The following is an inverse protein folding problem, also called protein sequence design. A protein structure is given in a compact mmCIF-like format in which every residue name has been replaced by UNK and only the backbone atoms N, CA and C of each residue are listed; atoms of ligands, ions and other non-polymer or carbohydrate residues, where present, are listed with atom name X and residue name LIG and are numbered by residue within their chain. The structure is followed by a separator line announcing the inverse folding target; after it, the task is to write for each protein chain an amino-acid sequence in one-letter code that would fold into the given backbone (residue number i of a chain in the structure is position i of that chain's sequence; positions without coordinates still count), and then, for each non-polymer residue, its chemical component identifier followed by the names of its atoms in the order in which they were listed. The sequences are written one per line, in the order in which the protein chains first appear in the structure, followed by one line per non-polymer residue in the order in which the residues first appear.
data_IF_174096249822
#
_entry.id   IF_174096249822
#
_cell.length_a   1.000
_cell.length_b   1.000
_cell.length_c   1.000
_cell.angle_alpha   90.00
_cell.angle_beta   90.00
_cell.angle_gamma   90.00
#
_symmetry.space_group_name_H-M   'P 1'
#
loop_
_entity.id
_entity.type
_entity.pdbx_description
1 polymer ?
#
# COMPACT_ATOMS: atom_id res chain seq x y z
N UNK A 1 -10.17 -21.59 33.04
CA UNK A 1 -10.00 -22.51 32.49
C UNK A 1 -10.08 -22.59 31.37
N UNK A 2 -9.10 -23.15 30.64
CA UNK A 2 -8.63 -23.09 29.22
C UNK A 2 -9.24 -24.74 28.52
N UNK A 3 -10.16 -24.50 27.74
CA UNK A 3 -10.97 -25.68 27.03
C UNK A 3 -9.50 -25.76 26.20
N UNK A 4 -9.05 -26.59 26.21
CA UNK A 4 -8.18 -27.62 25.17
C UNK A 4 -9.47 -27.64 23.57
N UNK A 5 -9.20 -26.56 23.07
CA UNK A 5 -9.66 -26.62 21.69
C UNK A 5 -8.98 -27.98 20.96
N UNK A 6 -9.82 -28.82 20.66
CA UNK A 6 -9.66 -29.62 19.88
C UNK A 6 -8.79 -29.47 18.27
N UNK A 7 -8.06 -29.66 18.38
CA UNK A 7 -7.10 -29.38 16.76
C UNK A 7 -7.63 -29.99 15.96
N UNK A 8 -8.52 -29.33 14.94
CA UNK A 8 -9.07 -30.25 13.94
C UNK A 8 -7.77 -31.42 13.08
N UNK A 9 -8.17 -32.18 12.77
CA UNK A 9 -7.79 -33.47 11.85
C UNK A 9 -7.09 -33.59 10.51
N UNK A 10 -7.96 -32.64 10.21
CA UNK A 10 -7.98 -32.36 8.48
C UNK A 10 -8.23 -31.05 8.49
N UNK A 11 -7.83 -30.85 6.90
CA UNK A 11 -7.82 -29.20 6.65
C UNK A 11 -9.24 -29.31 6.42
N UNK A 12 -9.70 -27.77 6.90
CA UNK A 12 -10.83 -27.53 6.46
C UNK A 12 -11.31 -27.07 5.27
N UNK A 13 -12.55 -27.18 4.70
CA UNK A 13 -12.59 -26.76 3.58
C UNK A 13 -14.00 -26.41 3.31
N UNK A 14 -14.08 -24.99 3.39
CA UNK A 14 -15.22 -24.32 3.45
C UNK A 14 -16.42 -24.37 2.83
N UNK A 15 -17.67 -24.38 3.45
CA UNK A 15 -18.93 -24.95 2.60
C UNK A 15 -19.08 -23.51 0.97
N UNK A 16 -20.02 -23.94 0.95
CA UNK A 16 -20.19 -23.24 -0.52
C UNK A 16 -20.47 -21.08 0.09
N UNK A 17 -19.60 -20.62 -0.46
CA UNK A 17 -19.93 -19.26 -0.06
C UNK A 17 -20.56 -18.08 -1.60
N UNK A 18 -21.27 -17.21 -1.20
CA UNK A 18 -21.52 -16.16 -2.24
C UNK A 18 -20.90 -15.14 -2.38
N UNK A 19 -19.35 -14.86 -1.56
CA UNK A 19 -18.52 -13.53 -1.34
C UNK A 19 -17.84 -13.72 -2.87
N UNK A 20 -17.18 -14.65 -3.56
CA UNK A 20 -16.56 -14.41 -4.82
C UNK A 20 -17.23 -14.43 -5.95
N UNK A 21 -18.53 -14.05 -6.03
CA UNK A 21 -19.34 -14.08 -7.24
C UNK A 21 -20.00 -12.90 -6.64
N UNK A 22 -20.19 -12.15 -5.84
CA UNK A 22 -20.74 -11.03 -5.11
C UNK A 22 -19.41 -9.94 -5.08
N UNK A 23 -17.83 -10.43 -4.83
CA UNK A 23 -16.80 -9.61 -5.54
C UNK A 23 -16.69 -9.07 -7.12
N UNK A 24 -16.67 -10.36 -7.65
CA UNK A 24 -16.86 -10.30 -9.05
C UNK A 24 -17.80 -9.19 -9.95
N UNK A 25 -18.95 -8.97 -9.44
CA UNK A 25 -20.27 -8.15 -10.28
C UNK A 25 -19.89 -7.14 -9.96
N UNK A 26 -19.33 -6.66 -8.36
CA UNK A 26 -19.34 -5.80 -7.53
C UNK A 26 -17.80 -4.60 -8.23
N UNK A 27 -16.75 -5.65 -8.59
CA UNK A 27 -15.57 -5.19 -9.56
C UNK A 27 -15.99 -4.99 -10.72
N UNK A 28 -17.17 -5.86 -11.70
CA UNK A 28 -17.54 -5.50 -12.81
C UNK A 28 -18.46 -4.06 -12.29
N UNK A 29 -19.06 -3.49 -11.50
CA UNK A 29 -19.61 -1.88 -11.99
C UNK A 29 -18.69 -1.04 -11.22
N UNK A 30 -17.65 -1.55 -10.75
CA UNK A 30 -16.75 -0.51 -10.28
C UNK A 30 -16.26 0.13 -11.88
N UNK A 31 -15.59 -1.38 -12.27
CA UNK A 31 -15.21 -1.07 -13.85
C UNK A 31 -15.76 -0.19 -14.89
N UNK A 32 -16.98 -0.86 -15.02
CA UNK A 32 -17.67 -0.18 -16.18
C UNK A 32 -17.95 1.50 -15.68
N UNK A 33 -18.29 1.99 -14.24
CA UNK A 33 -18.06 3.29 -13.86
C UNK A 33 -16.92 3.71 -14.00
N UNK A 34 -15.89 3.44 -14.12
CA UNK A 34 -13.98 3.59 -14.35
C UNK A 34 -14.37 3.98 -15.02
N UNK A 35 -14.31 2.96 -16.22
CA UNK A 35 -13.90 3.34 -17.69
C UNK A 35 -15.31 4.47 -18.67
N UNK A 36 -16.16 4.13 -17.81
CA UNK A 36 -17.76 4.92 -18.52
C UNK A 36 -16.90 6.79 -18.04
N UNK A 37 -16.45 6.76 -16.79
CA UNK A 37 -16.03 8.19 -16.02
C UNK A 37 -15.08 8.31 -16.87
N UNK A 38 -14.02 7.65 -17.35
CA UNK A 38 -12.73 8.39 -18.06
C UNK A 38 -13.09 9.13 -19.48
N UNK A 39 -14.33 8.66 -20.02
CA UNK A 39 -15.01 8.97 -21.31
C UNK A 39 -16.09 9.66 -21.06
N UNK A 40 -15.88 10.86 -19.91
CA UNK A 40 -16.83 11.63 -19.89
C UNK A 40 -18.39 11.35 -19.38
N UNK A 41 -18.60 10.53 -19.18
CA UNK A 41 -20.30 10.10 -19.51
C UNK A 41 -20.76 10.35 -17.29
N UNK A 42 -21.88 10.94 -17.74
CA UNK A 42 -22.36 11.89 -16.51
C UNK A 42 -22.44 11.14 -15.30
N UNK A 43 -23.66 9.81 -15.73
CA UNK A 43 -23.69 8.80 -14.62
C UNK A 43 -22.77 7.91 -14.08
N UNK A 44 -21.45 8.23 -14.42
CA UNK A 44 -20.47 6.91 -14.50
C UNK A 44 -19.93 7.26 -12.96
N UNK A 45 -19.49 8.53 -12.59
CA UNK A 45 -18.94 8.35 -11.01
C UNK A 45 -19.51 8.02 -9.98
N UNK A 46 -21.15 8.07 -10.49
CA UNK A 46 -22.24 7.49 -9.45
C UNK A 46 -21.79 6.14 -9.28
N UNK A 47 -21.84 5.48 -10.46
CA UNK A 47 -21.92 3.99 -10.59
C UNK A 47 -20.67 3.49 -10.32
N UNK A 48 -19.31 4.41 -10.41
CA UNK A 48 -18.16 4.14 -9.89
C UNK A 48 -17.59 3.63 -8.25
N UNK A 49 -18.81 4.71 -7.66
CA UNK A 49 -18.51 5.04 -6.08
C UNK A 49 -19.65 3.68 -5.39
N UNK A 50 -20.77 3.76 -6.64
CA UNK A 50 -21.85 2.32 -6.05
C UNK A 50 -20.82 1.09 -5.89
N UNK A 51 -20.18 1.14 -7.28
CA UNK A 51 -19.10 -0.50 -7.17
C UNK A 51 -18.00 0.14 -6.20
N UNK A 52 -17.51 0.24 -5.71
CA UNK A 52 -16.76 0.83 -4.66
C UNK A 52 -17.26 0.73 -3.51
N UNK A 53 -18.45 1.13 -3.02
CA UNK A 53 -19.01 0.42 -1.64
C UNK A 53 -19.62 -0.72 -1.52
N UNK A 54 -20.05 -1.36 -2.82
CA UNK A 54 -20.27 -2.65 -2.76
C UNK A 54 -18.98 -3.47 -2.38
N UNK A 55 -17.51 -3.48 -3.74
CA UNK A 55 -16.66 -4.08 -2.99
C UNK A 55 -16.46 -4.09 -1.24
N UNK A 56 -16.21 -2.72 -0.99
CA UNK A 56 -16.06 -3.01 0.89
C UNK A 56 -17.39 -3.15 1.30
N UNK A 57 -18.43 -3.09 1.27
CA UNK A 57 -19.58 -4.20 1.64
C UNK A 57 -19.06 -5.88 1.37
N UNK A 58 -19.11 -6.51 0.23
CA UNK A 58 -17.93 -7.83 0.46
C UNK A 58 -17.29 -8.21 1.36
N UNK A 59 -16.39 -7.04 1.36
CA UNK A 59 -14.89 -7.23 2.15
C UNK A 59 -14.94 -7.27 3.31
N UNK A 60 -16.06 -6.48 3.91
CA UNK A 60 -16.32 -6.59 5.35
C UNK A 60 -17.21 -7.73 5.76
N UNK A 61 -17.79 -7.83 5.29
CA UNK A 61 -18.57 -9.26 5.62
C UNK A 61 -17.70 -10.48 5.69
N UNK A 62 -17.05 -10.50 4.33
CA UNK A 62 -15.58 -11.93 3.93
C UNK A 62 -15.11 -12.05 5.08
N UNK A 63 -14.84 -10.82 5.31
CA UNK A 63 -13.60 -11.04 6.28
C UNK A 63 -13.93 -11.44 7.73
N UNK A 64 -15.07 -10.84 7.97
CA UNK A 64 -16.08 -11.14 9.34
C UNK A 64 -16.03 -12.91 9.23
N UNK A 65 -16.66 -13.31 8.05
CA UNK A 65 -16.41 -14.80 8.03
C UNK A 65 -15.19 -15.26 8.13
N UNK A 66 -14.19 -14.72 8.05
CA UNK A 66 -12.96 -15.38 7.93
C UNK A 66 -12.34 -15.58 9.54
N UNK A 67 -12.86 -14.43 10.13
CA UNK A 67 -12.76 -13.87 11.41
C UNK A 67 -13.54 -15.41 12.28
N UNK A 68 -14.90 -15.14 11.89
CA UNK A 68 -15.77 -16.15 12.63
C UNK A 68 -15.33 -17.59 12.69
N UNK A 69 -14.96 -18.19 11.46
CA UNK A 69 -14.60 -19.29 11.35
C UNK A 69 -12.96 -19.97 12.21
N UNK A 70 -11.98 -18.48 12.23
CA UNK A 70 -10.61 -18.57 12.93
C UNK A 70 -11.11 -18.95 14.22
N UNK A 71 -12.05 -17.89 14.96
CA UNK A 71 -12.51 -18.21 16.66
C UNK A 71 -13.53 -19.54 16.94
N UNK A 72 -14.15 -20.06 15.68
CA UNK A 72 -14.57 -21.40 16.39
C UNK A 72 -14.10 -22.29 16.08
N UNK A 73 -12.60 -22.40 15.94
CA UNK A 73 -11.18 -23.55 16.24
C UNK A 73 -11.57 -24.14 14.73
N UNK A 74 -11.98 -23.50 13.57
CA UNK A 74 -11.81 -25.10 12.54
C UNK A 74 -10.81 -24.77 11.92
N UNK A 75 -9.81 -23.85 12.00
CA UNK A 75 -8.43 -23.69 11.36
C UNK A 75 -7.61 -24.46 12.24
N UNK A 76 -6.73 -25.33 11.65
CA UNK A 76 -5.97 -26.40 12.09
C UNK A 76 -4.19 -25.55 11.69
N UNK A 77 -3.39 -26.48 12.13
CA UNK A 77 -1.88 -25.77 12.08
C UNK A 77 -1.74 -25.72 10.05
N UNK A 78 -2.61 -26.91 9.67
CA UNK A 78 -2.30 -27.11 8.12
C UNK A 78 -2.70 -25.87 7.49
N UNK A 79 -3.44 -25.30 8.01
CA UNK A 79 -4.59 -23.94 7.39
C UNK A 79 -3.63 -22.21 7.94
N UNK A 80 -3.03 -22.60 9.28
CA UNK A 80 -2.20 -21.39 9.11
C UNK A 80 -1.03 -21.14 8.36
N UNK A 81 -0.63 -22.60 8.15
CA UNK A 81 0.61 -22.59 7.42
C UNK A 81 0.32 -22.43 5.52
N UNK A 82 -0.85 -22.86 5.44
CA UNK A 82 -1.29 -22.30 3.92
C UNK A 82 -1.77 -20.77 4.16
N UNK A 83 -2.13 -20.24 4.77
CA UNK A 83 -2.38 -18.72 5.17
C UNK A 83 -1.02 -17.84 5.20
N UNK A 84 0.01 -18.28 5.79
CA UNK A 84 1.90 -17.67 5.70
C UNK A 84 2.02 -17.83 4.00
N UNK A 85 1.95 -18.76 3.68
CA UNK A 85 2.06 -19.33 2.55
C UNK A 85 1.45 -17.79 1.39
N UNK A 86 0.36 -18.09 1.41
CA UNK A 86 -0.79 -16.92 0.89
C UNK A 86 -0.39 -15.56 0.95
N UNK A 87 0.17 -14.99 2.14
CA UNK A 87 0.50 -13.78 2.91
C UNK A 87 1.80 -13.72 1.97
N UNK A 88 3.18 -14.43 1.95
CA UNK A 88 3.99 -14.39 1.29
C UNK A 88 3.72 -14.20 -0.33
N UNK A 89 3.29 -14.79 -1.00
CA UNK A 89 2.79 -14.72 -2.16
C UNK A 89 2.43 -13.85 -2.43
N UNK A 90 1.25 -13.41 -1.63
CA UNK A 90 1.02 -11.82 -1.88
C UNK A 90 1.60 -10.96 -1.59
N UNK A 91 2.29 -10.47 -1.06
CA UNK A 91 4.05 -9.21 -0.74
C UNK A 91 4.79 -9.39 -1.71
N UNK A 92 4.90 -11.12 -2.10
CA UNK A 92 5.89 -11.18 -3.17
C UNK A 92 5.27 -10.08 -4.77
N UNK A 93 3.45 -10.52 -4.94
CA UNK A 93 3.26 -10.14 -5.59
C UNK A 93 2.93 -8.26 -6.11
N UNK A 94 3.24 -7.90 -4.86
CA UNK A 94 2.76 -6.16 -4.06
C UNK A 94 4.37 -6.02 -4.85
N UNK A 95 5.40 -6.48 -4.37
CA UNK A 95 7.04 -6.45 -5.21
C UNK A 95 7.06 -6.31 -6.21
N UNK A 96 6.62 -6.95 -7.03
CA UNK A 96 6.45 -7.18 -8.13
C UNK A 96 5.46 -6.05 -8.85
N UNK A 97 4.70 -5.61 -8.57
CA UNK A 97 4.08 -4.68 -8.64
C UNK A 97 4.17 -3.15 -8.56
N UNK A 98 5.53 -3.11 -7.96
CA UNK A 98 6.21 -2.01 -7.22
C UNK A 98 7.64 -2.05 -8.71
N UNK A 99 8.09 -2.80 -8.52
CA UNK A 99 9.34 -3.43 -9.44
C UNK A 99 9.38 -2.52 -10.59
N UNK A 100 7.56 -3.05 -11.49
CA UNK A 100 7.05 -2.59 -12.52
C UNK A 100 7.48 -0.94 -12.75
N UNK A 101 6.95 -0.06 -11.79
CA UNK A 101 7.17 1.08 -11.02
C UNK A 101 8.57 1.42 -11.13
N UNK A 102 9.06 1.09 -9.85
CA UNK A 102 11.20 1.24 -10.44
C UNK A 102 11.74 1.32 -11.73
N UNK A 103 10.76 -0.01 -12.79
CA UNK A 103 11.40 0.22 -13.97
C UNK A 103 10.81 0.64 -14.58
N UNK A 104 9.81 1.12 -14.65
CA UNK A 104 9.66 2.27 -15.48
C UNK A 104 10.06 3.65 -15.53
N UNK A 105 10.77 4.12 -14.46
CA UNK A 105 11.40 5.36 -13.56
C UNK A 105 12.60 4.62 -14.32
N UNK A 106 13.25 3.55 -14.08
CA UNK A 106 14.25 3.31 -14.36
C UNK A 106 14.80 3.80 -16.33
N UNK A 107 13.77 3.16 -16.83
CA UNK A 107 14.09 2.87 -18.09
C UNK A 107 13.96 4.54 -18.31
N UNK A 108 13.01 5.21 -18.08
CA UNK A 108 13.18 6.68 -17.78
C UNK A 108 13.68 7.29 -17.84
N UNK A 109 14.77 6.98 -16.75
CA UNK A 109 15.83 8.15 -16.29
C UNK A 109 17.33 7.54 -16.82
N UNK A 110 17.30 6.18 -16.88
CA UNK A 110 18.96 6.11 -16.99
C UNK A 110 18.91 5.72 -18.15
N UNK A 111 17.85 5.41 -19.63
CA UNK A 111 17.69 4.63 -20.54
C UNK A 111 17.38 5.62 -21.33
N UNK A 112 15.88 5.79 -21.39
CA UNK A 112 15.78 7.23 -22.34
C UNK A 112 15.97 8.56 -22.55
N UNK A 113 16.32 9.17 -21.29
CA UNK A 113 16.93 10.50 -20.92
C UNK A 113 18.08 10.52 -21.96
N UNK A 114 19.61 9.91 -21.34
CA UNK A 114 20.34 9.56 -22.04
C UNK A 114 20.16 9.84 -23.61
N UNK A 115 19.44 9.18 -23.99
CA UNK A 115 18.97 8.76 -25.70
C UNK A 115 18.47 10.18 -25.83
N UNK A 116 17.76 10.80 -25.74
CA UNK A 116 17.23 11.85 -26.05
C UNK A 116 18.34 13.03 -26.38
N UNK A 117 19.12 13.13 -25.25
CA UNK A 117 20.40 13.76 -25.41
C UNK A 117 21.90 13.61 -26.47
N UNK A 118 21.66 12.53 -26.94
CA UNK A 118 22.85 11.81 -27.58
C UNK A 118 22.84 12.93 -28.73
N UNK A 119 23.89 12.28 -29.77
CA UNK A 119 24.31 13.79 -31.01
C UNK A 119 22.86 13.45 -32.25
N UNK A 120 22.71 12.05 -31.97
CA UNK A 120 21.53 11.78 -33.29
C UNK A 120 20.28 12.73 -33.17
N UNK A 121 19.90 12.84 -31.67
CA UNK A 121 18.77 13.60 -31.36
C UNK A 121 19.05 14.56 -31.45
N UNK A 122 20.11 15.31 -30.82
CA UNK A 122 20.44 16.67 -30.81
C UNK A 122 19.91 17.56 -32.17
N UNK A 123 19.90 16.83 -33.14
CA UNK A 123 19.52 17.03 -34.71
C UNK A 123 18.24 17.73 -34.92
N UNK A 124 17.14 17.23 -33.67
CA UNK A 124 15.55 16.98 -33.64
C UNK A 124 15.52 18.04 -32.43
N UNK A 125 16.36 18.46 -31.23
CA UNK A 125 16.24 18.95 -30.02
C UNK A 125 17.48 19.11 -29.15
N UNK A 126 17.71 20.25 -30.66
CA UNK A 126 19.31 21.09 -30.17
C UNK A 126 20.34 21.69 -28.75
N UNK A 127 18.38 22.03 -28.22
CA UNK A 127 18.97 22.49 -26.42
C UNK A 127 18.56 21.60 -25.83
N UNK A 128 18.31 20.49 -25.76
CA UNK A 128 17.86 19.42 -25.17
C UNK A 128 19.31 19.15 -24.43
N UNK A 129 18.81 19.01 -22.90
CA UNK A 129 20.01 18.43 -22.05
C UNK A 129 19.30 16.95 -21.36
N UNK A 130 20.12 16.05 -20.86
CA UNK A 130 19.84 15.07 -20.52
C UNK A 130 19.58 14.70 -18.75
N UNK A 131 19.09 15.68 -18.13
CA UNK A 131 18.81 15.99 -16.65
C UNK A 131 17.43 15.86 -16.43
N UNK A 132 17.49 14.70 -14.99
CA UNK A 132 16.10 14.07 -14.86
C UNK A 132 15.59 14.98 -13.77
N UNK A 133 14.20 15.25 -14.02
CA UNK A 133 13.20 16.77 -13.55
C UNK A 133 12.86 17.83 -14.52
N UNK A 134 13.65 17.54 -15.74
CA UNK A 134 13.09 18.62 -16.94
C UNK A 134 12.12 18.82 -17.69
N UNK A 135 11.45 19.56 -18.28
CA UNK A 135 10.11 20.30 -18.84
C UNK A 135 10.02 19.32 -20.08
N UNK A 136 11.13 18.58 -20.58
CA UNK A 136 11.03 17.74 -21.42
C UNK A 136 11.48 19.16 -22.71
N UNK A 137 11.81 17.94 -24.30
CA UNK A 137 12.50 19.03 -25.45
C UNK A 137 11.10 19.80 -26.37
N UNK A 138 9.72 18.95 -25.93
CA UNK A 138 8.82 19.30 -26.83
C UNK A 138 8.37 20.54 -26.61
N UNK A 139 8.46 21.24 -25.63
CA UNK A 139 7.70 22.14 -24.44
C UNK A 139 6.34 22.39 -24.36
N UNK A 140 5.82 21.13 -24.16
CA UNK A 140 4.88 20.87 -23.59
C UNK A 140 4.07 20.67 -22.39
N UNK A 141 5.32 20.82 -21.51
CA UNK A 141 5.08 21.27 -20.01
C UNK A 141 5.52 22.04 -19.34
N UNK A 142 4.63 22.60 -18.17
CA UNK A 142 4.95 24.26 -17.83
C UNK A 142 6.25 23.73 -16.71
N UNK A 143 6.88 24.65 -16.53
CA UNK A 143 7.93 24.64 -15.49
C UNK A 143 7.70 24.34 -14.32
N UNK A 144 8.48 23.53 -13.93
CA UNK A 144 8.23 23.06 -12.26
C UNK A 144 9.25 22.86 -11.32
N UNK A 145 9.47 22.84 -10.58
CA UNK A 145 10.56 22.16 -9.13
C UNK A 145 10.56 21.44 -8.92
N UNK A 146 11.46 20.09 -9.03
CA UNK A 146 12.11 18.88 -8.75
C UNK A 146 11.32 18.74 -6.77
N UNK A 147 10.99 17.54 -6.09
CA UNK A 147 11.19 17.60 -4.85
C UNK A 147 12.58 17.41 -4.50
N UNK A 148 12.60 17.64 -3.27
CA UNK A 148 13.99 17.31 -2.57
C UNK A 148 14.02 16.27 -1.28
N UNK A 149 14.95 15.74 -0.87
CA UNK A 149 15.06 14.71 -0.16
C UNK A 149 14.73 15.61 1.64
N UNK A 150 14.83 17.00 1.74
CA UNK A 150 14.26 17.38 3.25
C UNK A 150 13.47 18.39 2.53
N UNK A 151 13.07 18.95 4.05
CA UNK A 151 13.25 18.03 5.48
C UNK A 151 11.82 17.34 5.25
N UNK A 152 10.75 16.52 4.64
CA UNK A 152 9.61 16.36 4.68
C UNK A 152 9.94 14.95 4.34
N UNK A 153 10.38 14.09 3.05
CA UNK A 153 10.63 13.17 3.12
C UNK A 153 11.31 12.22 4.20
N UNK A 154 12.18 12.97 4.54
CA UNK A 154 12.94 12.61 5.84
C UNK A 154 12.17 12.54 7.07
N UNK A 155 11.52 13.53 7.10
CA UNK A 155 10.98 13.28 8.52
C UNK A 155 9.80 12.43 8.59
N UNK A 156 9.09 11.73 6.69
CA UNK A 156 8.55 10.71 7.06
C UNK A 156 9.15 8.85 7.24
N UNK A 157 10.20 9.27 6.73
CA UNK A 157 11.77 8.07 6.89
C UNK A 157 11.31 7.84 8.16
N UNK A 158 11.43 8.79 9.07
CA UNK A 158 12.15 8.55 10.71
C UNK A 158 10.81 7.99 11.16
N UNK A 159 9.35 8.46 10.34
CA UNK A 159 8.33 8.28 10.95
C UNK A 159 7.99 6.55 11.04
N UNK A 160 8.11 6.49 9.87
CA UNK A 160 8.02 5.09 9.02
C UNK A 160 9.18 4.02 9.95
N UNK A 161 10.46 4.10 10.03
CA UNK A 161 11.23 3.53 10.10
C UNK A 161 10.70 3.24 11.95
N UNK A 162 10.54 4.24 12.61
CA UNK A 162 9.88 4.31 13.90
C UNK A 162 8.99 3.84 14.25
N UNK A 163 7.74 3.68 13.32
CA UNK A 163 6.24 3.11 13.57
C UNK A 163 7.23 1.25 13.88
N UNK A 164 7.72 0.90 12.78
CA UNK A 164 8.56 -0.62 12.33
C UNK A 164 8.51 -0.98 13.68
N UNK A 165 9.93 -0.33 14.58
CA UNK A 165 10.46 -0.56 15.91
C UNK A 165 9.32 -0.47 16.55
N UNK A 166 7.83 0.48 17.15
CA UNK A 166 6.91 0.33 17.97
C UNK A 166 5.90 -1.41 16.90
N UNK A 167 5.67 -1.18 16.37
CA UNK A 167 5.27 -2.55 16.29
C UNK A 167 6.04 -4.00 16.44
N UNK A 168 7.26 -3.93 16.07
CA UNK A 168 8.13 -4.82 16.82
C UNK A 168 8.28 -5.33 18.36
N UNK A 169 8.09 -4.38 18.98
CA UNK A 169 7.94 -3.98 20.66
C UNK A 169 6.28 -4.70 20.12
N UNK A 170 5.07 -4.05 19.74
CA UNK A 170 4.30 -4.77 19.91
C UNK A 170 4.10 -6.21 20.05
N UNK A 171 4.96 -6.69 19.06
CA UNK A 171 4.94 -8.42 18.28
C UNK A 171 5.61 -9.40 19.98
N UNK A 172 6.49 -8.66 20.10
CA UNK A 172 6.99 -8.93 21.47
C UNK A 172 6.64 -9.49 22.38
N UNK A 173 5.41 -8.25 22.77
CA UNK A 173 4.33 -7.92 23.99
C UNK A 173 3.37 -9.05 23.60
N UNK A 174 3.07 -9.35 22.31
CA UNK A 174 2.00 -10.43 22.02
C UNK A 174 2.68 -11.85 22.15
N UNK A 175 3.60 -12.32 21.78
CA UNK A 175 4.24 -13.23 22.53
C UNK A 175 4.54 -13.38 23.50
N UNK A 176 4.77 -12.76 24.40
CA UNK A 176 4.40 -12.37 25.99
C UNK A 176 3.71 -13.02 26.74
N UNK A 177 2.23 -12.91 25.60
CA UNK A 177 1.18 -12.53 26.38
C UNK A 177 0.57 -11.23 26.87
N UNK A 178 1.09 -10.20 26.68
CA UNK A 178 1.43 -8.77 27.42
C UNK A 178 0.42 -8.26 26.48
N UNK A 179 -1.30 -8.43 26.68
CA UNK A 179 -2.23 -7.94 25.83
C UNK A 179 -2.16 -6.46 26.03
N UNK A 180 -2.35 -5.60 26.91
CA UNK A 180 -2.32 -4.45 26.71
C UNK A 180 -1.36 -3.32 26.62
N UNK A 181 0.47 -4.12 26.59
CA UNK A 181 1.14 -3.61 26.06
C UNK A 181 1.35 -3.97 24.45
N UNK A 182 0.96 -4.88 23.68
CA UNK A 182 0.39 -5.02 22.52
C UNK A 182 -0.57 -4.02 21.81
N UNK A 183 -1.54 -3.42 22.67
CA UNK A 183 -2.36 -2.75 22.37
C UNK A 183 -2.05 -0.99 21.85
N UNK A 184 -1.39 -1.20 22.95
CA UNK A 184 -0.45 0.06 23.36
C UNK A 184 0.44 0.81 22.20
N UNK A 185 0.97 -0.52 21.98
CA UNK A 185 2.81 -0.10 21.19
C UNK A 185 2.14 -0.24 19.50
N UNK A 186 1.07 -1.29 19.32
CA UNK A 186 0.04 -1.37 18.12
C UNK A 186 -0.76 0.04 18.17
N UNK A 187 -1.69 0.53 18.73
CA UNK A 187 -1.59 1.90 18.44
C UNK A 187 -0.52 3.02 18.09
N UNK A 188 0.17 3.09 18.94
CA UNK A 188 1.11 4.46 18.02
C UNK A 188 1.88 3.63 16.69
N UNK A 189 2.03 2.69 16.72
CA UNK A 189 2.26 2.08 15.25
C UNK A 189 1.14 3.14 14.34
N UNK A 190 0.10 2.49 14.38
CA UNK A 190 -1.21 3.15 13.32
C UNK A 190 -0.96 4.59 13.48
N UNK A 191 -1.16 5.29 14.27
CA UNK A 191 -0.59 6.81 14.65
C UNK A 191 0.12 7.39 13.98
N UNK A 192 1.33 6.93 13.99
CA UNK A 192 2.96 6.93 13.34
C UNK A 192 2.36 7.08 11.64
N UNK A 193 1.33 6.06 11.54
CA UNK A 193 0.96 5.83 9.53
C UNK A 193 0.44 6.94 9.44
N UNK A 194 -0.75 7.45 10.65
CA UNK A 194 -1.62 8.24 10.39
C UNK A 194 -0.63 9.80 10.25
N UNK A 195 0.00 10.23 10.73
CA UNK A 195 1.05 11.54 10.86
C UNK A 195 1.96 11.20 9.63
N UNK A 196 2.63 10.16 9.17
CA UNK A 196 3.03 9.90 7.86
C UNK A 196 1.81 10.51 6.97
N UNK A 197 0.77 10.18 6.71
CA UNK A 197 -0.04 10.39 5.44
C UNK A 197 -0.42 11.58 5.37
N UNK A 198 -0.75 12.09 6.85
CA UNK A 198 -0.41 13.68 6.73
C UNK A 198 0.40 14.45 5.87
N UNK A 199 1.79 14.15 6.62
CA UNK A 199 2.67 14.73 5.43
C UNK A 199 3.00 14.58 4.33
N UNK A 200 2.46 13.50 3.91
CA UNK A 200 2.46 13.17 2.26
C UNK A 200 1.46 13.80 1.69
N UNK A 201 0.00 14.06 2.61
CA UNK A 201 -0.73 15.03 1.61
C UNK A 201 -0.55 16.60 1.57
N UNK A 202 0.00 16.55 2.64
CA UNK A 202 1.21 18.01 2.63
C UNK A 202 2.29 18.41 1.76
N UNK A 203 2.51 17.57 1.46
CA UNK A 203 4.10 17.28 0.39
C UNK A 203 3.49 17.48 -0.84
N UNK A 204 1.79 16.66 -1.57
CA UNK A 204 0.98 16.85 -2.54
C UNK A 204 0.42 18.44 -2.64
N UNK A 205 0.26 19.10 -1.56
CA UNK A 205 -0.62 20.26 -1.92
C UNK A 205 0.66 21.26 -2.06
N UNK A 206 1.83 20.92 -1.45
CA UNK A 206 2.82 21.86 -2.29
C UNK A 206 3.70 21.52 -3.18
N UNK A 207 3.35 20.45 -3.80
CA UNK A 207 4.02 19.59 -4.81
C UNK A 207 3.60 20.86 -6.16
N UNK A 208 1.87 20.97 -5.91
CA UNK A 208 0.84 21.48 -6.93
C UNK A 208 0.90 22.80 -6.93
N UNK A 209 0.96 23.40 -5.30
CA UNK A 209 0.68 25.15 -5.31
C UNK A 209 1.69 25.90 -5.65
N UNK A 210 3.35 24.91 -4.86
CA UNK A 210 4.10 26.02 -4.63
C UNK A 210 5.56 25.66 -5.99
N UNK A 211 5.67 24.13 -6.08
CA UNK A 211 6.42 23.57 -7.07
C UNK A 211 5.65 23.71 -8.63
N UNK A 212 4.74 23.97 -8.82
CA UNK A 212 4.18 23.75 -9.87
C UNK A 212 4.17 21.95 -10.77
N UNK A 213 4.86 20.85 -9.69
CA UNK A 213 4.57 19.55 -10.00
C UNK A 213 3.46 18.80 -9.61
N UNK A 214 2.71 18.23 -11.04
CA UNK A 214 1.34 17.81 -11.24
C UNK A 214 1.69 16.58 -11.77
N UNK A 215 0.86 15.89 -11.82
CA UNK A 215 0.73 14.39 -12.71
C UNK A 215 0.22 14.65 -14.14
N UNK A 216 0.79 16.30 -14.88
CA UNK A 216 0.86 16.77 -15.77
C UNK A 216 2.38 17.48 -16.46
N UNK A 217 3.10 17.07 -15.26
CA UNK A 217 4.38 17.88 -15.11
C UNK A 217 5.39 16.56 -15.82
N UNK A 218 5.00 16.09 -17.10
CA UNK A 218 5.77 15.02 -17.79
C UNK A 218 6.02 13.63 -17.04
N UNK A 219 7.19 12.91 -17.55
CA UNK A 219 7.38 11.83 -17.12
C UNK A 219 7.61 11.86 -15.42
N UNK A 220 8.25 12.78 -15.46
CA UNK A 220 8.90 13.19 -13.65
C UNK A 220 7.66 13.16 -13.03
N UNK A 221 6.93 14.56 -13.16
CA UNK A 221 5.45 14.25 -12.18
C UNK A 221 4.63 12.91 -12.11
N UNK A 222 4.53 12.30 -13.16
CA UNK A 222 3.39 11.06 -13.73
C UNK A 222 3.69 9.71 -12.62
N UNK A 223 5.86 9.83 -13.00
CA UNK A 223 6.42 8.48 -11.80
C UNK A 223 6.76 8.98 -10.68
N UNK A 224 7.02 10.19 -10.06
CA UNK A 224 6.17 10.52 -9.10
C UNK A 224 5.51 10.38 -8.03
N UNK A 225 4.02 10.79 -8.39
CA UNK A 225 2.78 10.92 -8.10
C UNK A 225 2.43 8.96 -8.24
N UNK A 226 2.81 8.29 -9.36
CA UNK A 226 2.41 7.13 -9.47
C UNK A 226 2.30 6.81 -7.96
N UNK A 227 4.28 6.17 -7.88
CA UNK A 227 4.90 5.77 -7.14
C UNK A 227 5.02 5.61 -5.76
N UNK A 228 4.80 7.34 -5.42
CA UNK A 228 4.05 7.66 -4.06
C UNK A 228 2.36 7.68 -3.95
N UNK A 229 2.29 7.75 -4.95
CA UNK A 229 0.48 7.56 -4.28
C UNK A 229 0.34 5.96 -4.06
N UNK A 230 0.83 5.41 -5.21
CA UNK A 230 0.66 3.66 -4.77
C UNK A 230 1.12 3.40 -3.31
N UNK A 231 2.15 3.94 -3.14
CA UNK A 231 3.04 3.65 -1.63
C UNK A 231 2.02 4.04 -0.27
N UNK A 232 1.19 5.46 -0.84
CA UNK A 232 0.58 5.74 0.43
C UNK A 232 -0.78 5.58 0.56
N UNK A 233 -1.31 4.76 -0.94
CA UNK A 233 -2.45 3.58 -0.76
C UNK A 233 -2.27 2.72 0.46
N UNK A 234 -0.92 1.77 0.07
CA UNK A 234 -1.04 0.44 0.40
C UNK A 234 -0.35 0.81 1.90
N UNK A 235 0.05 2.16 2.52
CA UNK A 235 0.28 2.98 3.66
C UNK A 235 -1.28 2.54 4.41
N UNK A 236 -1.88 2.92 3.78
CA UNK A 236 -3.27 3.34 4.16
C UNK A 236 -4.09 2.20 4.46
N UNK A 237 -4.11 1.39 3.18
CA UNK A 237 -4.14 -0.03 3.50
C UNK A 237 -3.76 -1.23 4.91
N UNK A 238 -2.49 -1.10 4.92
CA UNK A 238 -2.04 -1.52 6.09
C UNK A 238 -2.36 -0.99 8.08
N UNK A 239 -2.75 0.37 7.65
CA UNK A 239 -3.04 0.79 8.21
C UNK A 239 -4.41 0.77 9.08
N UNK A 240 -5.47 -0.14 8.06
CA UNK A 240 -6.92 -0.87 8.38
C UNK A 240 -6.40 -1.53 8.84
N UNK A 241 -5.22 -2.86 8.20
CA UNK A 241 -5.26 -4.04 8.57
C UNK A 241 -4.98 -3.62 9.83
N UNK A 242 -3.96 -3.18 10.28
CA UNK A 242 -3.45 -2.96 11.78
C UNK A 242 -4.31 -2.56 12.69
N UNK A 243 -5.18 -1.57 12.03
CA UNK A 243 -6.55 -1.13 13.05
C UNK A 243 -7.67 -2.00 13.30
N UNK A 244 -7.78 -3.40 12.51
CA UNK A 244 -8.96 -4.30 12.58
C UNK A 244 -8.02 -5.52 13.65
N UNK A 245 -6.66 -5.75 12.83
CA UNK A 245 -5.90 -6.33 14.18
C UNK A 245 -5.91 -5.91 15.84
N UNK A 246 -5.76 -4.75 15.98
CA UNK A 246 -6.02 -3.95 17.55
C UNK A 246 -7.08 -4.21 17.84
N UNK A 247 -8.45 -4.26 16.78
CA UNK A 247 -9.81 -4.18 17.45
C UNK A 247 -9.93 -5.72 17.85
N UNK A 248 -9.32 -6.59 17.12
CA UNK A 248 -9.18 -7.89 17.60
C UNK A 248 -8.22 -8.67 19.08
N UNK A 249 -7.08 -7.92 19.14
CA UNK A 249 -6.49 -7.48 20.37
C UNK A 249 -7.08 -7.00 21.41
N UNK A 250 -7.90 -6.22 21.16
CA UNK A 250 -8.89 -5.64 22.57
C UNK A 250 -10.17 -6.21 22.58
N UNK A 251 -10.85 -7.25 21.76
CA UNK A 251 -11.53 -8.57 21.76
C UNK A 251 -10.54 -9.88 22.21
N UNK A 252 -9.53 -9.66 22.19
CA UNK A 252 -8.80 -10.85 22.96
C UNK A 252 -9.33 -11.95 22.23
N UNK A 253 -9.37 -11.84 20.88
CA UNK A 253 -8.87 -13.36 19.57
C UNK A 253 -7.42 -13.61 19.50
N UNK A 254 -6.57 -13.20 20.03
CA UNK A 254 -5.41 -13.75 19.62
C UNK A 254 -4.57 -14.27 21.14
N UNK A 255 -3.68 -15.59 20.67
CA UNK A 255 -2.84 -16.04 22.05
C UNK A 255 -1.41 -15.91 21.70
N UNK A 256 -0.35 -16.07 22.48
CA UNK A 256 0.79 -16.41 22.40
C UNK A 256 1.59 -17.31 21.08
N UNK A 257 0.50 -18.14 20.94
CA UNK A 257 0.89 -19.08 19.46
C UNK A 257 -0.23 -19.61 18.76
N UNK A 258 -1.49 -18.46 18.66
CA UNK A 258 -2.02 -18.58 17.18
C UNK A 258 -2.64 -16.91 17.64
N UNK A 259 -1.66 -16.11 16.23
CA UNK A 259 -1.86 -14.70 16.46
C UNK A 259 -1.57 -14.44 15.10
N UNK A 260 -1.58 -15.45 13.89
CA UNK A 260 -1.38 -14.96 12.66
C UNK A 260 -1.85 -13.68 11.60
N UNK A 261 -3.05 -13.39 12.13
CA UNK A 261 -3.67 -12.11 11.13
C UNK A 261 -2.66 -10.99 11.93
N UNK A 262 -2.11 -11.13 13.25
CA UNK A 262 -1.39 -9.49 13.20
C UNK A 262 -0.22 -9.56 12.75
N UNK A 263 0.64 -11.16 12.77
CA UNK A 263 2.07 -11.19 12.44
C UNK A 263 1.33 -10.97 10.17
N UNK A 264 0.62 -11.64 9.96
CA UNK A 264 0.58 -10.92 8.30
C UNK A 264 -0.05 -9.72 8.18
N UNK A 265 -0.42 -8.77 9.42
CA UNK A 265 -0.38 -7.09 8.89
C UNK A 265 0.91 -6.79 9.19
N UNK A 266 1.61 -7.52 10.55
CA UNK A 266 2.95 -6.54 10.44
C UNK A 266 4.04 -6.80 9.39
N UNK A 267 3.76 -8.02 8.53
CA UNK A 267 4.87 -8.28 7.33
C UNK A 267 4.12 -7.39 6.15
N UNK A 268 2.88 -7.38 6.46
CA UNK A 268 3.01 -6.43 5.30
C UNK A 268 3.18 -5.03 5.54
N UNK A 269 2.93 -4.24 7.15
CA UNK A 269 3.39 -2.86 7.00
C UNK A 269 5.04 -2.92 6.66
N UNK A 270 5.78 -3.96 7.66
CA UNK A 270 7.16 -4.15 7.04
C UNK A 270 7.33 -3.90 5.60
N UNK A 271 7.28 -4.71 4.87
CA UNK A 271 6.28 -4.17 3.10
C UNK A 271 6.76 -2.83 2.91
N UNK A 272 5.83 -2.65 3.48
CA UNK A 272 5.94 -0.98 3.06
C UNK A 272 6.51 -0.18 3.40
N UNK A 273 7.31 -0.30 4.81
CA UNK A 273 8.46 0.83 4.86
C UNK A 273 9.72 0.05 4.01
N UNK A 274 9.77 -1.11 3.48
CA UNK A 274 10.73 -1.40 3.06
C UNK A 274 10.85 -0.55 1.48
N UNK A 275 9.55 -0.76 0.70
CA UNK A 275 8.81 -0.01 -0.33
C UNK A 275 9.53 1.90 -0.66
N UNK A 276 9.17 1.96 1.18
CA UNK A 276 9.11 3.74 1.06
C UNK A 276 10.72 4.07 1.16
N UNK A 277 11.97 3.10 1.92
CA UNK A 277 13.16 3.09 1.86
C UNK A 277 13.54 2.91 0.43
N UNK A 278 12.96 2.10 -0.60
CA UNK A 278 13.53 2.71 -2.35
C UNK A 278 12.80 3.62 -2.52
N UNK A 279 11.65 4.27 -2.13
CA UNK A 279 11.21 5.49 -2.83
C UNK A 279 11.96 6.42 -2.31
N UNK A 280 12.02 6.77 -1.13
CA UNK A 280 13.18 7.88 -0.86
C UNK A 280 14.27 8.19 -1.02
N UNK A 281 15.07 6.82 -1.71
CA UNK A 281 16.40 6.70 -2.33
C UNK A 281 16.54 7.15 -3.35
N UNK A 282 15.15 6.55 -4.64
CA UNK A 282 15.15 6.31 -5.92
C UNK A 282 14.69 7.58 -6.37
N UNK A 283 13.92 8.03 -5.85
CA UNK A 283 13.10 9.29 -6.58
C UNK A 283 13.77 10.75 -5.50
N UNK A 284 13.86 10.82 -4.37
CA UNK A 284 14.01 11.78 -3.95
C UNK A 284 15.54 12.31 -3.83
N UNK A 285 16.67 11.26 -3.82
CA UNK A 285 18.15 11.22 -3.95
C UNK A 285 18.63 11.30 -4.96
N UNK A 286 17.89 10.61 -6.12
CA UNK A 286 18.60 9.88 -7.46
C UNK A 286 18.18 10.72 -8.69
#
# INVERSE_FOLDING_TARGET
MSSQQAKAPHYFVPGPSRWPMMAGISMLITMIGASAWVNGVSWAPYVNILGILMVLVVLYYWFGDAIRESESGLYSERIDLSYRWSMSWFIFSEVMFFAAFFGALFYARSITMPWLADLDHKVIWPDFTGQWGNVGPAGTVENFTTMGPFPIPTINTLLLLTSGVTLTISHHAMRAGHRAQTAIWLFLTILLGAVFMGFQAYEYIHAYSELNLKLTSGIYGSTFFMLTGFHGFHVTMGAIMLSVVLYRVLRGHFTPTHHFAFEGAAWYWHFVDVVWLGLYVVVYWL
#
